data_IF_197848976078
#
_entry.id   IF_197848976078
#
_cell.length_a   1.000
_cell.length_b   1.000
_cell.length_c   1.000
_cell.angle_alpha   90.00
_cell.angle_beta   90.00
_cell.angle_gamma   90.00
#
_symmetry.space_group_name_H-M   'P 1'
#
loop_
_entity.id
_entity.type
_entity.pdbx_description
1 polymer ?
#
# COMPACT_ATOMS: atom_id res chain seq x y z
N UNK A 1 7.68 -3.49 7.55
CA UNK A 1 7.62 -3.33 6.20
C UNK A 1 9.05 -3.49 6.28
N UNK A 2 9.89 -4.71 5.43
CA UNK A 2 10.89 -4.88 5.33
C UNK A 2 11.87 -4.44 4.22
N UNK A 3 12.34 -2.81 4.44
CA UNK A 3 13.18 -2.32 3.53
C UNK A 3 14.43 -3.47 2.42
N UNK A 4 14.92 -3.95 3.16
CA UNK A 4 16.24 -4.49 2.36
C UNK A 4 15.31 -5.47 1.75
N UNK A 5 14.25 -6.32 2.05
CA UNK A 5 13.79 -7.13 0.84
C UNK A 5 13.12 -6.82 -0.14
N UNK A 6 12.57 -5.16 0.17
CA UNK A 6 12.17 -4.93 -1.48
C UNK A 6 12.90 -3.80 -1.97
N UNK A 7 14.26 -4.07 -1.49
CA UNK A 7 15.52 -3.36 -2.37
C UNK A 7 16.05 -4.86 -3.25
N UNK A 8 16.20 -6.18 -2.44
CA UNK A 8 16.48 -7.37 -3.10
C UNK A 8 15.57 -7.57 -4.46
N UNK A 9 14.35 -7.61 -4.11
CA UNK A 9 13.38 -7.74 -4.94
C UNK A 9 13.57 -6.57 -6.29
N UNK A 10 13.72 -5.84 -6.11
CA UNK A 10 13.74 -4.69 -6.67
C UNK A 10 15.12 -5.06 -7.91
N UNK A 11 16.40 -5.36 -7.07
CA UNK A 11 17.98 -5.62 -8.12
C UNK A 11 17.59 -7.18 -8.47
N UNK A 12 16.67 -7.79 -8.38
CA UNK A 12 16.12 -9.22 -9.06
C UNK A 12 15.72 -8.59 -10.38
N UNK A 13 14.53 -8.05 -9.94
CA UNK A 13 13.84 -7.69 -11.18
C UNK A 13 14.21 -6.63 -12.24
N UNK A 14 15.45 -6.27 -12.06
CA UNK A 14 16.30 -5.74 -13.04
C UNK A 14 17.70 -6.65 -13.65
N UNK A 15 17.16 -7.50 -12.79
CA UNK A 15 19.00 -8.91 -13.53
C UNK A 15 20.13 -8.49 -12.63
N UNK A 16 20.15 -7.54 -11.58
CA UNK A 16 21.77 -7.35 -11.38
C UNK A 16 21.46 -8.06 -10.42
N UNK A 17 23.43 -8.38 -9.97
CA UNK A 17 23.54 -9.58 -9.01
C UNK A 17 24.42 -8.45 -7.42
N UNK A 18 24.09 -8.54 -6.63
CA UNK A 18 24.68 -7.28 -5.61
C UNK A 18 25.82 -6.85 -6.03
N UNK A 19 26.63 -7.16 -7.11
CA UNK A 19 27.74 -6.89 -6.91
C UNK A 19 27.82 -6.08 -7.98
N UNK A 20 27.22 -5.70 -8.81
CA UNK A 20 27.03 -5.01 -9.98
C UNK A 20 25.63 -3.78 -9.54
N UNK A 21 25.09 -3.92 -8.41
CA UNK A 21 23.85 -2.96 -7.53
C UNK A 21 25.78 -2.32 -6.65
N UNK A 22 26.15 -2.73 -6.01
CA UNK A 22 27.47 -1.97 -5.45
C UNK A 22 28.15 -1.19 -6.18
N UNK A 23 28.77 -1.73 -7.71
CA UNK A 23 29.58 -1.06 -8.91
C UNK A 23 28.96 0.39 -9.20
N UNK A 24 27.54 -0.11 -9.06
CA UNK A 24 26.64 1.52 -9.60
C UNK A 24 26.14 2.36 -8.84
N UNK A 25 26.28 2.28 -7.49
CA UNK A 25 25.95 2.63 -6.20
C UNK A 25 27.43 3.48 -5.59
N UNK A 26 28.53 2.87 -5.84
CA UNK A 26 29.67 3.04 -5.28
C UNK A 26 30.10 2.54 -4.01
N UNK A 27 29.73 1.22 -3.49
CA UNK A 27 29.18 0.62 -2.38
C UNK A 27 29.49 -0.82 -2.57
N UNK A 28 30.44 -1.19 -1.47
CA UNK A 28 30.61 -3.04 -1.87
C UNK A 28 29.74 -3.85 -1.86
N UNK A 29 30.06 -4.71 -2.06
CA UNK A 29 28.30 -6.03 -2.41
C UNK A 29 28.71 -6.48 -1.12
N UNK A 30 29.36 -6.53 0.17
CA UNK A 30 29.04 -6.95 1.64
C UNK A 30 27.94 -5.87 1.68
N UNK A 31 28.36 -5.07 2.00
CA UNK A 31 27.22 -3.61 2.25
C UNK A 31 25.66 -3.98 1.89
N UNK A 32 25.77 -4.44 0.18
CA UNK A 32 24.79 -4.48 -0.36
C UNK A 32 23.94 -5.83 0.02
N UNK A 33 24.81 -6.80 0.55
CA UNK A 33 24.61 -7.98 1.49
C UNK A 33 23.43 -7.46 2.87
N UNK A 34 24.34 -6.79 3.35
CA UNK A 34 23.91 -6.57 5.04
C UNK A 34 22.38 -5.97 4.93
N UNK A 35 22.14 -4.79 4.10
CA UNK A 35 20.66 -4.39 3.38
C UNK A 35 20.11 -5.22 3.13
N UNK A 36 19.97 -6.03 2.29
CA UNK A 36 19.28 -7.01 1.76
C UNK A 36 18.72 -7.56 2.54
N UNK A 37 19.51 -7.89 3.90
CA UNK A 37 19.13 -8.69 5.02
C UNK A 37 19.45 -8.24 6.35
N UNK A 38 18.48 -7.16 6.14
CA UNK A 38 18.07 -6.25 7.13
C UNK A 38 19.25 -5.85 8.83
N UNK A 39 20.30 -6.07 8.00
CA UNK A 39 21.55 -6.81 8.91
C UNK A 39 21.64 -5.01 9.51
N UNK A 40 21.40 -4.03 8.33
CA UNK A 40 22.25 -2.41 8.09
C UNK A 40 21.03 -1.74 7.63
N UNK A 41 20.76 -0.52 8.08
CA UNK A 41 19.91 0.43 7.20
C UNK A 41 20.96 1.56 6.53
N UNK A 42 20.85 1.45 4.89
CA UNK A 42 21.65 2.93 4.54
C UNK A 42 21.33 3.74 4.97
N UNK A 43 22.00 5.25 5.28
CA UNK A 43 21.05 6.34 5.25
C UNK A 43 20.75 6.62 4.23
N UNK A 44 20.06 7.94 3.96
CA UNK A 44 19.13 8.96 3.27
C UNK A 44 19.71 8.93 1.65
N UNK A 45 21.23 9.78 1.92
CA UNK A 45 21.29 9.39 0.46
C UNK A 45 21.98 8.32 -0.23
N UNK A 46 22.45 7.80 0.23
CA UNK A 46 22.62 6.00 0.11
C UNK A 46 21.04 5.16 -0.57
N UNK A 47 20.28 5.57 0.33
CA UNK A 47 19.13 4.99 0.08
C UNK A 47 18.40 5.50 -1.31
N UNK A 48 18.77 6.89 -1.74
CA UNK A 48 18.10 7.26 -2.28
C UNK A 48 18.77 7.35 -3.76
N UNK A 49 20.80 6.79 -3.52
CA UNK A 49 20.78 6.17 -4.55
C UNK A 49 20.88 4.76 -5.05
N UNK A 50 20.44 4.20 -4.10
CA UNK A 50 19.92 2.64 -4.76
C UNK A 50 18.93 2.84 -5.50
N UNK A 51 17.95 3.35 -4.86
CA UNK A 51 16.33 3.44 -5.56
C UNK A 51 16.65 4.31 -6.88
N UNK A 52 17.53 5.42 -7.36
CA UNK A 52 17.59 5.83 -8.59
C UNK A 52 18.08 4.80 -9.44
N UNK A 53 19.28 3.78 -9.43
CA UNK A 53 19.88 2.80 -9.89
C UNK A 53 18.74 1.74 -10.00
N UNK A 54 17.60 1.63 -9.02
CA UNK A 54 16.82 0.42 -9.34
C UNK A 54 15.61 0.98 -10.04
N UNK A 55 15.91 2.60 -10.87
CA UNK A 55 14.77 3.18 -11.56
C UNK A 55 13.17 2.96 -10.64
N UNK A 56 13.45 3.57 -9.56
CA UNK A 56 12.32 3.40 -8.34
C UNK A 56 12.20 5.19 -8.01
N UNK A 57 10.87 5.52 -7.53
CA UNK A 57 11.28 6.74 -6.61
C UNK A 57 11.04 6.24 -5.22
N UNK A 58 11.04 7.20 -4.27
CA UNK A 58 10.77 6.54 -2.98
C UNK A 58 9.28 6.60 -2.84
N UNK A 59 8.53 7.61 -3.80
CA UNK A 59 7.10 7.45 -3.58
C UNK A 59 6.75 5.93 -4.11
N UNK A 60 7.35 5.34 -5.13
CA UNK A 60 6.49 4.06 -5.77
C UNK A 60 6.91 2.99 -4.96
N UNK A 61 8.69 2.98 -4.21
CA UNK A 61 8.81 2.34 -3.17
C UNK A 61 8.12 2.05 -2.10
N UNK A 62 7.65 3.51 -1.18
CA UNK A 62 6.53 2.86 -0.27
C UNK A 62 5.24 2.52 -0.47
N UNK A 63 4.37 3.09 -2.19
CA UNK A 63 3.29 2.06 -2.38
C UNK A 63 3.72 0.70 -2.73
N UNK A 64 3.56 0.40 -1.41
CA UNK A 64 2.62 -0.66 -1.62
C UNK A 64 1.35 -0.82 -2.03
N UNK A 65 1.01 -1.11 -3.17
CA UNK A 65 0.10 -1.20 -4.05
C UNK A 65 -1.07 -1.90 -3.06
N UNK A 66 -1.70 -1.39 -2.15
CA UNK A 66 -2.36 -2.15 -1.27
C UNK A 66 -3.14 -3.36 -2.06
N UNK A 67 -3.10 -4.34 -2.11
CA UNK A 67 -4.21 -5.15 -2.84
C UNK A 67 -5.72 -4.68 -2.71
N UNK A 68 -6.17 -4.04 -3.35
CA UNK A 68 -7.54 -3.03 -3.30
C UNK A 68 -8.17 -4.26 -2.04
N UNK A 69 -8.55 -3.83 -0.65
CA UNK A 69 -9.58 -5.17 0.14
C UNK A 69 -10.69 -5.01 -0.83
N UNK A 70 -10.93 -6.21 -1.64
CA UNK A 70 -12.04 -6.50 -2.81
C UNK A 70 -13.49 -6.87 -1.90
N UNK A 71 -12.82 -7.35 -0.36
CA UNK A 71 -13.53 -8.11 0.53
C UNK A 71 -14.20 -7.11 1.48
N UNK A 72 -15.63 -7.33 1.65
CA UNK A 72 -15.90 -6.20 2.91
C UNK A 72 -17.25 -6.93 3.44
N UNK A 73 -17.00 -7.87 4.81
CA UNK A 73 -18.37 -8.50 5.26
C UNK A 73 -18.98 -7.65 5.72
N UNK A 74 -20.07 -7.91 5.89
CA UNK A 74 -21.60 -7.26 6.99
C UNK A 74 -20.66 -6.89 8.56
N UNK A 75 -20.37 -7.68 8.71
CA UNK A 75 -19.82 -7.46 10.31
C UNK A 75 -18.81 -5.76 10.86
N UNK A 76 -18.19 -4.87 9.02
CA UNK A 76 -17.55 -4.32 8.88
C UNK A 76 -18.01 -2.66 7.89
N UNK A 77 -19.53 -3.02 8.04
CA UNK A 77 -20.22 -2.64 6.97
C UNK A 77 -21.31 -1.48 8.11
N UNK A 78 -21.01 -0.45 7.74
CA UNK A 78 -21.39 0.62 8.64
C UNK A 78 -23.33 1.02 8.32
N UNK A 79 -23.78 0.47 9.58
CA UNK A 79 -25.62 0.86 9.50
C UNK A 79 -25.95 2.23 10.48
N UNK A 80 -26.84 3.03 9.81
CA UNK A 80 -27.66 4.22 10.02
C UNK A 80 -28.98 4.08 10.18
N UNK A 81 -30.34 3.84 10.97
CA UNK A 81 -31.51 3.69 11.53
C UNK A 81 -31.96 4.72 11.75
N UNK A 82 -33.13 4.92 11.33
CA UNK A 82 -34.12 6.26 11.35
C UNK A 82 -35.23 5.68 11.83
N UNK A 83 -35.58 5.07 12.88
CA UNK A 83 -36.95 4.30 12.90
C UNK A 83 -38.22 4.94 12.65
N UNK A 84 -38.15 6.26 13.42
CA UNK A 84 -39.12 7.69 13.01
C UNK A 84 -38.97 8.03 11.79
N UNK A 85 -38.66 8.48 10.73
CA UNK A 85 -38.65 8.41 9.38
C UNK A 85 -39.00 7.23 8.60
N UNK A 86 -38.84 6.12 8.97
CA UNK A 86 -39.08 4.95 8.43
C UNK A 86 -37.58 4.63 7.44
N UNK A 87 -36.41 4.61 7.58
CA UNK A 87 -35.40 4.58 6.51
C UNK A 87 -34.78 4.34 7.19
N UNK A 88 -33.85 3.10 6.27
CA UNK A 88 -32.16 2.48 6.88
C UNK A 88 -31.45 2.66 5.65
N UNK A 89 -30.06 3.00 6.10
CA UNK A 89 -28.81 3.30 5.55
C UNK A 89 -27.84 2.22 5.63
N UNK A 90 -27.34 2.18 4.78
CA UNK A 90 -25.97 1.01 4.83
C UNK A 90 -25.04 1.36 3.82
N UNK A 91 -23.83 1.49 4.49
CA UNK A 91 -22.35 1.68 3.54
C UNK A 91 -21.57 -0.11 3.66
N UNK A 92 -22.13 -0.41 2.56
CA UNK A 92 -21.07 -1.89 2.06
C UNK A 92 -19.34 -1.62 2.11
N UNK A 93 -18.97 -0.20 1.82
CA UNK A 93 -17.65 0.20 1.98
C UNK A 93 -17.48 1.29 3.28
N UNK A 94 -16.99 1.31 4.17
CA UNK A 94 -17.23 2.18 5.48
C UNK A 94 -16.44 3.14 5.02
N UNK A 95 -15.51 3.25 4.12
CA UNK A 95 -14.57 4.80 4.03
C UNK A 95 -14.61 4.63 2.47
N UNK A 96 -15.59 4.76 1.82
CA UNK A 96 -16.14 4.95 0.56
C UNK A 96 -15.65 6.11 -0.12
N UNK A 97 -16.26 6.71 0.95
CA UNK A 97 -15.84 8.65 0.82
C UNK A 97 -14.22 8.44 0.58
N UNK A 98 -13.30 7.73 0.83
CA UNK A 98 -11.68 7.97 -0.16
C UNK A 98 -11.87 7.42 -1.25
N UNK A 99 -12.52 6.55 -1.94
CA UNK A 99 -12.60 6.26 -3.41
C UNK A 99 -13.45 7.13 -3.72
N UNK A 100 -13.26 6.74 -5.88
CA UNK A 100 -14.36 7.80 -6.64
C UNK A 100 -15.61 7.38 -6.30
N UNK A 101 -15.79 6.45 -6.16
CA UNK A 101 -17.34 5.77 -5.73
C UNK A 101 -17.91 5.79 -3.79
N UNK A 102 -19.15 6.29 -3.89
CA UNK A 102 -19.41 6.07 -2.69
C UNK A 102 -20.58 5.48 -2.53
N UNK A 103 -20.93 4.04 -2.65
CA UNK A 103 -22.55 3.34 -2.34
C UNK A 103 -22.86 3.53 -1.18
N UNK A 104 -24.42 3.59 -1.47
CA UNK A 104 -25.19 3.72 0.10
C UNK A 104 -26.55 2.74 -0.55
N UNK A 105 -26.84 1.66 0.37
CA UNK A 105 -27.95 0.95 0.52
C UNK A 105 -28.71 2.03 0.99
N UNK A 106 -30.18 2.12 0.69
CA UNK A 106 -31.15 3.15 1.47
C UNK A 106 -32.43 2.22 1.35
N UNK A 107 -32.94 1.71 2.28
CA UNK A 107 -34.14 0.94 2.76
C UNK A 107 -35.22 1.92 3.06
N UNK A 108 -36.38 1.95 2.28
CA UNK A 108 -37.30 3.11 2.92
C UNK A 108 -38.77 1.83 3.07
N UNK A 109 -39.48 1.90 4.14
CA UNK A 109 -40.53 1.56 4.89
C UNK A 109 -41.47 2.20 3.49
N UNK A 110 -42.96 1.23 3.59
CA UNK A 110 -44.03 2.39 2.93
C UNK A 110 -44.29 3.38 3.26
N UNK A 111 -44.44 4.12 2.55
CA UNK A 111 -44.52 5.47 3.07
C UNK A 111 -43.69 6.53 3.98
N UNK A 112 -42.49 6.28 3.81
CA UNK A 112 -41.45 6.71 4.07
C UNK A 112 -40.55 7.82 3.33
N UNK A 113 -40.05 8.68 3.61
CA UNK A 113 -38.97 9.75 2.90
C UNK A 113 -37.42 10.28 3.39
N UNK A 114 -36.81 9.65 2.89
CA UNK A 114 -35.30 10.01 2.96
C UNK A 114 -35.31 11.65 2.92
#
# INVERSE_FOLDING_TARGET
MEIGQKIKNLRRLKNLTQEELGERTDLSKGYISQIESNKTSPNMETFLNILEVLGTSPRDFFDDKQVAKVHYPKSEQLSYCEDEKGYYLQWPVKRSNEFDMEPLLLTLEPHASY
#
